data_IF_318655603658
#
_entry.id   IF_318655603658
#
_cell.length_a   1.000
_cell.length_b   1.000
_cell.length_c   1.000
_cell.angle_alpha   90.00
_cell.angle_beta   90.00
_cell.angle_gamma   90.00
#
_symmetry.space_group_name_H-M   'P 1'
#
loop_
_entity.id
_entity.type
_entity.pdbx_description
1 polymer ?
#
# COMPACT_ATOMS: atom_id res chain seq x y z
N UNK A 1 -6.92 -2.96 21.31
CA UNK A 1 -6.08 -3.75 20.26
C UNK A 1 -4.99 -3.24 19.35
N UNK A 2 -3.71 -3.31 19.56
CA UNK A 2 -2.74 -2.40 18.64
C UNK A 2 -2.91 -2.71 17.32
N UNK A 3 -3.32 -1.82 16.47
CA UNK A 3 -3.09 -2.02 15.16
C UNK A 3 -2.08 -2.40 14.35
N UNK A 4 -1.90 -3.81 14.66
CA UNK A 4 -0.69 -4.13 13.90
C UNK A 4 -0.30 -3.02 12.23
N UNK A 5 0.56 -2.64 12.07
CA UNK A 5 0.63 -1.86 11.39
C UNK A 5 1.65 -2.40 10.13
N UNK A 6 1.30 -2.43 9.12
CA UNK A 6 2.22 -3.05 7.77
C UNK A 6 2.54 -2.12 6.76
N UNK A 7 3.97 -2.41 6.34
CA UNK A 7 4.64 -1.02 5.24
C UNK A 7 4.69 -2.09 3.74
N UNK A 8 3.87 -1.12 2.96
CA UNK A 8 3.59 -1.17 1.91
C UNK A 8 4.38 -0.05 1.12
N UNK A 9 4.99 -0.82 0.49
CA UNK A 9 5.45 -0.18 -0.71
C UNK A 9 4.65 0.10 -2.29
N UNK A 10 4.26 1.52 -2.39
CA UNK A 10 3.79 1.58 -3.99
C UNK A 10 4.89 2.51 -4.79
N UNK A 11 4.45 1.91 -5.84
CA UNK A 11 4.88 2.30 -7.28
C UNK A 11 4.35 3.24 -7.77
N UNK A 12 4.24 4.15 -8.01
CA UNK A 12 3.93 5.08 -8.67
C UNK A 12 4.73 5.33 -10.41
N UNK A 13 4.27 5.80 -11.43
CA UNK A 13 4.58 6.38 -12.77
C UNK A 13 4.07 7.86 -12.89
N UNK A 14 4.94 8.59 -13.23
CA UNK A 14 5.03 10.05 -13.73
C UNK A 14 5.74 10.28 -14.58
N UNK A 15 4.89 10.64 -15.59
CA UNK A 15 5.28 11.47 -17.33
C UNK A 15 6.44 10.65 -17.32
N UNK A 16 7.06 9.66 -17.42
CA UNK A 16 7.95 9.05 -17.93
C UNK A 16 8.74 8.58 -16.81
N UNK A 17 8.68 8.88 -15.69
CA UNK A 17 9.77 8.34 -14.21
C UNK A 17 8.66 7.44 -13.28
N UNK A 18 9.38 6.61 -12.77
CA UNK A 18 8.68 5.95 -11.52
C UNK A 18 9.70 6.42 -10.21
N UNK A 19 8.74 6.56 -9.00
CA UNK A 19 8.76 6.60 -7.90
C UNK A 19 8.32 5.76 -7.13
N UNK A 20 9.28 5.54 -5.46
CA UNK A 20 8.04 4.60 -4.71
C UNK A 20 8.02 5.11 -3.50
N UNK A 21 7.15 5.23 -3.32
CA UNK A 21 6.79 5.34 -1.29
C UNK A 21 6.51 4.48 -0.70
N UNK A 22 6.73 4.38 0.84
CA UNK A 22 6.31 3.50 1.94
C UNK A 22 5.20 3.99 2.64
N UNK A 23 4.30 3.64 2.59
CA UNK A 23 3.43 4.09 3.47
C UNK A 23 2.49 2.45 4.89
N UNK A 24 2.28 3.28 5.49
CA UNK A 24 2.27 2.24 6.86
C UNK A 24 0.53 1.89 6.74
N UNK A 25 -0.52 0.77 6.80
CA UNK A 25 -1.27 0.56 6.49
C UNK A 25 -2.04 -0.83 7.69
N UNK A 26 -2.83 -1.07 8.07
CA UNK A 26 -3.38 -1.65 8.96
C UNK A 26 -3.34 -2.88 8.73
N UNK A 27 -2.27 -3.78 8.77
CA UNK A 27 -2.51 -5.08 8.89
C UNK A 27 -3.70 -6.07 8.53
N UNK A 28 -4.46 -5.80 9.30
CA UNK A 28 -6.18 -6.20 9.30
C UNK A 28 -6.51 -5.93 8.41
N UNK A 29 -6.77 -4.68 7.70
CA UNK A 29 -7.10 -4.48 6.72
C UNK A 29 -6.98 -5.21 4.90
N UNK A 30 -5.84 -5.59 5.34
CA UNK A 30 -5.34 -6.50 3.89
C UNK A 30 -5.62 -8.00 3.80
N UNK A 31 -5.93 -8.49 5.02
CA UNK A 31 -6.22 -9.94 5.22
C UNK A 31 -7.71 -10.28 4.76
N UNK A 32 -8.38 -9.17 4.26
CA UNK A 32 -9.85 -9.10 3.27
C UNK A 32 -9.71 -8.91 2.18
N UNK A 33 -8.66 -8.84 1.30
CA UNK A 33 -8.60 -8.53 0.17
C UNK A 33 -7.20 -9.23 -0.80
N UNK A 34 -7.51 -10.17 -1.83
CA UNK A 34 -7.00 -10.60 -2.91
C UNK A 34 -5.69 -9.89 -3.35
N UNK A 35 -5.98 -8.38 -3.34
CA UNK A 35 -4.73 -7.76 -4.03
C UNK A 35 -4.80 -6.30 -3.26
N UNK A 36 -4.02 -5.90 -2.86
CA UNK A 36 -3.10 -4.68 -1.94
C UNK A 36 -4.01 -3.93 -2.73
N UNK A 37 -3.56 -3.39 -3.92
CA UNK A 37 -4.40 -2.09 -4.55
C UNK A 37 -5.62 -2.34 -4.07
N UNK A 38 -6.27 -2.97 -4.20
CA UNK A 38 -8.43 -3.08 -4.27
C UNK A 38 -8.31 -2.65 -2.52
N UNK A 39 -7.71 -3.46 -1.64
CA UNK A 39 -7.61 -2.60 0.08
C UNK A 39 -7.12 -1.43 -0.07
N UNK A 40 -6.38 -0.49 -0.75
CA UNK A 40 -5.86 0.86 -0.53
C UNK A 40 -6.39 1.64 -1.93
N UNK A 41 -7.80 0.96 -2.25
CA UNK A 41 -9.23 1.73 -3.36
C UNK A 41 -10.49 1.77 -2.30
N UNK A 42 -10.76 0.80 -1.56
CA UNK A 42 -12.01 0.04 -0.80
C UNK A 42 -11.90 0.34 0.34
N UNK A 43 -10.92 -0.24 1.41
CA UNK A 43 -11.31 0.03 2.54
C UNK A 43 -11.43 0.59 2.94
N UNK A 44 -12.37 1.18 4.08
CA UNK A 44 -12.75 2.53 4.69
C UNK A 44 -11.65 3.46 5.92
N UNK A 45 -11.08 2.07 6.47
CA UNK A 45 -10.35 2.20 7.30
C UNK A 45 -8.93 2.78 6.95
N UNK A 46 -8.09 2.44 6.01
CA UNK A 46 -7.00 2.41 4.72
C UNK A 46 -7.54 4.41 4.23
N UNK A 47 -8.44 4.70 3.65
CA UNK A 47 -8.91 5.29 2.97
C UNK A 47 -9.12 6.63 3.93
N UNK A 48 -9.33 6.54 4.95
CA UNK A 48 -9.14 7.40 6.17
C UNK A 48 -7.98 7.98 7.28
N UNK A 49 -6.78 6.94 6.40
CA UNK A 49 -5.50 7.81 6.64
C UNK A 49 -4.80 7.97 5.40
N UNK A 50 -5.00 7.35 4.36
CA UNK A 50 -4.15 7.34 3.15
C UNK A 50 -4.89 7.75 1.62
N UNK A 51 -4.95 8.73 1.34
CA UNK A 51 -5.04 8.88 0.16
C UNK A 51 -4.27 8.50 -1.15
N UNK A 52 -4.65 7.72 -1.89
CA UNK A 52 -3.83 7.19 -3.45
C UNK A 52 -4.24 7.22 -4.30
N UNK A 53 -3.69 7.94 -5.57
CA UNK A 53 -3.64 8.11 -6.35
C UNK A 53 -3.86 7.03 -7.63
N UNK A 54 -4.86 6.29 -7.31
CA UNK A 54 -4.88 5.18 -8.09
C UNK A 54 -4.55 4.91 -9.54
N UNK A 55 -5.23 6.32 -10.09
CA UNK A 55 -4.91 6.56 -11.89
C UNK A 55 -3.37 6.21 -11.95
N UNK A 56 -2.21 6.42 -11.33
CA UNK A 56 -0.85 6.53 -10.89
C UNK A 56 -0.03 5.30 -10.45
N UNK A 57 -1.03 4.44 -9.49
CA UNK A 57 0.04 3.31 -9.40
C UNK A 57 0.17 2.20 -9.98
N UNK A 58 1.51 1.97 -9.99
CA UNK A 58 1.48 0.68 -10.87
C UNK A 58 1.38 -0.53 -9.95
N UNK A 59 2.33 -0.52 -8.97
CA UNK A 59 2.17 -1.48 -8.13
C UNK A 59 2.08 -1.43 -6.64
N UNK A 60 1.57 -2.10 -6.04
CA UNK A 60 1.33 -2.30 -4.53
C UNK A 60 2.09 -3.83 -4.11
N UNK A 61 2.88 -3.55 -3.35
CA UNK A 61 4.48 -5.00 -2.46
C UNK A 61 4.05 -4.86 -0.89
N UNK A 62 4.27 -5.70 0.00
CA UNK A 62 4.24 -5.69 1.28
C UNK A 62 5.85 -5.62 1.38
N UNK A 63 6.23 -4.62 2.33
CA UNK A 63 7.92 -4.65 2.18
C UNK A 63 7.86 -5.48 3.72
N UNK A 64 7.99 -6.48 3.96
CA UNK A 64 9.00 -7.39 4.80
C UNK A 64 9.90 -6.72 5.19
N UNK A 65 10.34 -5.83 6.19
CA UNK A 65 12.03 -6.22 6.21
C UNK A 65 12.51 -7.50 6.31
N UNK A 66 12.66 -7.93 5.44
CA UNK A 66 13.33 -8.85 5.11
C UNK A 66 13.80 -9.87 3.61
N UNK A 67 14.79 -8.49 2.67
CA UNK A 67 15.47 -9.26 2.06
C UNK A 67 16.81 -7.76 2.12
N UNK A 68 17.85 -7.76 2.56
CA UNK A 68 19.14 -9.07 2.25
C UNK A 68 19.14 -9.18 0.90
N UNK A 69 19.74 -8.44 -0.05
CA UNK A 69 20.99 -8.38 -0.72
C UNK A 69 21.97 -7.07 -1.22
#
# INVERSE_FOLDING_TARGET
MSDELATVRLLFADDGSFHHEEVQIPAGAMAGYDRLIDCLMEDPTVLKRLHVDVSRVCSAELTNAAEST
#
